data_IF_769862983323
#
_entry.id   IF_769862983323
#
_cell.length_a   1.000
_cell.length_b   1.000
_cell.length_c   1.000
_cell.angle_alpha   90.00
_cell.angle_beta   90.00
_cell.angle_gamma   90.00
#
_symmetry.space_group_name_H-M   'P 1'
#
loop_
_entity.id
_entity.type
_entity.pdbx_description
1 polymer ?
#
# COMPACT_ATOMS: atom_id res chain seq x y z
N UNK A 1 1.86 21.50 4.77
CA UNK A 1 1.24 20.98 5.70
C UNK A 1 2.20 20.20 6.34
N UNK A 2 2.23 20.33 7.76
CA UNK A 2 2.68 19.18 8.77
C UNK A 2 1.49 18.88 9.66
N UNK A 3 2.49 18.23 10.51
CA UNK A 3 1.38 17.36 11.51
C UNK A 3 0.31 16.03 11.68
N UNK A 4 -0.64 15.89 11.83
CA UNK A 4 -1.38 14.83 12.28
C UNK A 4 -2.48 14.49 11.00
N UNK A 5 -2.14 13.59 10.45
CA UNK A 5 -2.93 13.02 9.32
C UNK A 5 -4.15 13.07 9.12
N UNK A 6 -4.75 13.56 8.80
CA UNK A 6 -6.49 12.96 8.60
C UNK A 6 -6.73 12.76 7.40
N UNK A 7 -6.85 11.08 6.98
CA UNK A 7 -6.76 11.23 5.55
C UNK A 7 -7.88 10.25 5.43
N UNK A 8 -8.41 10.11 4.35
CA UNK A 8 -9.19 8.75 3.27
C UNK A 8 -8.19 8.33 2.33
N UNK A 9 -9.03 6.55 2.31
CA UNK A 9 -8.77 6.31 1.00
C UNK A 9 -9.81 6.32 0.17
N UNK A 10 -8.79 6.71 -1.54
CA UNK A 10 -10.30 7.14 -2.64
C UNK A 10 -9.78 5.87 -3.54
N UNK A 11 -8.85 5.26 -3.19
CA UNK A 11 -8.39 4.64 -4.33
C UNK A 11 -9.32 3.94 -5.27
N UNK A 12 -10.79 3.71 -5.30
CA UNK A 12 -12.20 3.79 -6.03
C UNK A 12 -12.76 4.82 -6.18
N UNK A 13 -12.09 6.05 -6.44
CA UNK A 13 -12.91 7.45 -6.82
C UNK A 13 -12.87 7.29 -8.35
N UNK A 14 -11.49 6.73 -9.46
CA UNK A 14 -11.74 7.58 -10.75
C UNK A 14 -12.34 5.70 -11.47
N UNK A 15 -12.63 4.81 -10.56
CA UNK A 15 -14.12 3.48 -11.06
C UNK A 15 -15.42 4.33 -11.07
N UNK A 16 -15.44 5.28 -9.91
CA UNK A 16 -16.69 5.72 -9.82
C UNK A 16 -16.75 6.46 -10.25
N UNK A 17 -16.52 7.45 -10.76
CA UNK A 17 -16.25 8.44 -11.55
C UNK A 17 -16.49 8.27 -12.97
N UNK A 18 -16.04 6.69 -13.52
CA UNK A 18 -16.53 6.63 -14.56
C UNK A 18 -17.96 6.07 -14.96
N UNK A 19 -18.22 5.42 -13.25
CA UNK A 19 -19.81 4.68 -13.48
C UNK A 19 -20.66 6.22 -13.02
N UNK A 20 -20.51 7.18 -13.44
CA UNK A 20 -21.00 8.08 -13.26
C UNK A 20 -21.54 8.76 -11.70
N UNK A 21 -20.81 8.32 -10.41
CA UNK A 21 -21.21 8.62 -9.40
C UNK A 21 -20.42 10.38 -8.95
N UNK A 22 -21.70 11.12 -8.68
CA UNK A 22 -21.37 12.43 -8.40
C UNK A 22 -21.73 12.44 -6.63
N UNK A 23 -20.39 13.47 -6.42
CA UNK A 23 -20.49 13.97 -5.01
C UNK A 23 -20.97 15.35 -4.85
N UNK A 24 -21.07 15.87 -3.54
CA UNK A 24 -22.26 17.01 -3.04
C UNK A 24 -21.56 17.47 -1.83
N UNK A 25 -21.74 18.52 -1.95
CA UNK A 25 -21.51 19.07 -0.83
C UNK A 25 -22.76 19.71 0.16
N UNK A 26 -22.84 19.92 1.56
CA UNK A 26 -24.01 20.50 2.04
C UNK A 26 -24.79 21.19 1.65
N UNK A 27 -24.55 21.87 0.51
CA UNK A 27 -25.53 22.83 -0.43
C UNK A 27 -26.14 22.23 -1.30
N UNK A 28 -25.72 21.26 -1.94
CA UNK A 28 -26.28 20.17 -2.97
C UNK A 28 -25.36 20.62 -4.02
N UNK A 29 -24.37 21.21 -4.06
CA UNK A 29 -23.37 21.79 -5.14
C UNK A 29 -22.35 20.47 -5.59
N UNK A 30 -22.55 20.01 -6.57
CA UNK A 30 -21.61 18.89 -7.28
C UNK A 30 -20.06 19.22 -7.52
N UNK A 31 -19.28 18.20 -6.64
CA UNK A 31 -18.07 18.52 -6.54
C UNK A 31 -17.11 17.58 -6.45
N UNK A 32 -15.99 17.71 -6.96
CA UNK A 32 -14.96 16.67 -7.17
C UNK A 32 -14.62 16.23 -6.05
N UNK A 33 -14.61 14.88 -5.47
CA UNK A 33 -14.36 14.04 -4.24
C UNK A 33 -13.46 14.42 -3.59
N UNK A 34 -12.40 14.45 -3.85
CA UNK A 34 -10.97 14.94 -3.26
C UNK A 34 -10.94 16.34 -2.83
N UNK A 35 -11.70 17.39 -3.46
CA UNK A 35 -11.36 18.55 -3.04
C UNK A 35 -12.81 18.84 -1.92
N UNK A 36 -13.70 18.14 -2.12
CA UNK A 36 -14.90 18.07 -1.33
C UNK A 36 -14.06 17.61 0.31
N UNK A 37 -13.53 16.32 -0.19
CA UNK A 37 -12.50 16.25 1.44
C UNK A 37 -11.80 17.29 1.90
N UNK A 38 -10.89 17.57 0.89
CA UNK A 38 -10.14 18.82 1.13
C UNK A 38 -10.65 19.89 2.33
N UNK A 39 -11.70 20.61 1.91
CA UNK A 39 -12.76 21.04 2.20
C UNK A 39 -13.47 20.84 3.35
N UNK A 40 -13.95 19.86 3.53
CA UNK A 40 -14.40 18.87 5.14
C UNK A 40 -13.28 18.93 5.91
N UNK A 41 -11.77 19.44 5.89
CA UNK A 41 -10.54 19.63 6.82
C UNK A 41 -9.61 17.71 6.15
N UNK A 42 -9.79 16.79 5.26
CA UNK A 42 -8.87 15.84 5.15
C UNK A 42 -7.53 17.09 4.61
N UNK A 43 -6.42 16.02 5.12
CA UNK A 43 -5.11 16.34 4.73
C UNK A 43 -4.02 15.16 4.07
N UNK A 44 -4.77 14.10 4.10
CA UNK A 44 -3.61 12.79 3.41
C UNK A 44 -4.50 11.99 2.53
N UNK A 45 -4.13 11.36 1.78
CA UNK A 45 -4.56 10.64 1.43
C UNK A 45 -4.18 9.49 0.43
N UNK A 46 -4.95 8.26 0.73
CA UNK A 46 -4.25 6.51 0.90
C UNK A 46 -4.91 6.15 -0.47
N UNK A 47 -3.62 5.38 -1.20
CA UNK A 47 -3.45 5.44 -2.65
C UNK A 47 -3.18 3.66 -2.81
N UNK A 48 -4.31 2.63 -2.86
CA UNK A 48 -3.70 1.21 -3.18
C UNK A 48 -3.12 1.20 -4.19
N UNK A 49 -1.79 -0.44 -4.55
CA UNK A 49 -1.67 -0.41 -6.18
C UNK A 49 -1.69 -2.02 -5.81
N UNK A 50 -2.39 -2.79 -6.84
CA UNK A 50 -2.13 -3.54 -7.58
C UNK A 50 -1.37 -3.78 -8.73
N UNK A 51 -1.02 -5.31 -8.78
CA UNK A 51 0.53 -5.41 -9.74
C UNK A 51 -0.17 -5.95 -11.45
N UNK A 52 -1.19 -6.92 -11.61
CA UNK A 52 -2.09 -6.35 -12.87
C UNK A 52 -3.18 -6.93 -12.65
N UNK A 53 -4.05 -5.42 -12.30
CA UNK A 53 -4.94 -5.99 -11.75
C UNK A 53 -6.23 -5.64 -13.81
N UNK A 54 -7.22 -6.96 -12.73
CA UNK A 54 -8.44 -6.63 -14.35
C UNK A 54 -9.08 -5.32 -14.25
N UNK A 55 -9.24 -5.01 -15.50
CA UNK A 55 -10.02 -3.91 -15.95
C UNK A 55 -8.86 -2.23 -15.08
N UNK A 56 -7.39 -2.40 -14.82
CA UNK A 56 -6.38 -1.38 -14.57
C UNK A 56 -6.95 -0.64 -13.77
N UNK A 57 -7.92 -0.86 -12.66
CA UNK A 57 -7.84 0.14 -11.74
C UNK A 57 -6.83 -0.48 -10.70
N UNK A 58 -6.48 0.50 -10.06
CA UNK A 58 -5.33 0.35 -8.85
C UNK A 58 -4.42 -0.17 -9.53
N UNK A 59 -4.15 -0.34 -10.55
CA UNK A 59 -2.83 -0.10 -11.31
C UNK A 59 -1.85 0.92 -11.53
N UNK A 60 -0.55 0.35 -11.49
CA UNK A 60 0.08 1.35 -11.94
C UNK A 60 -0.20 3.11 -12.83
N UNK A 61 -0.86 2.78 -13.92
CA UNK A 61 -1.50 4.61 -14.30
C UNK A 61 -2.39 4.76 -13.90
N UNK A 62 -3.43 4.46 -13.28
CA UNK A 62 -4.31 4.59 -11.81
C UNK A 62 -4.00 5.59 -10.70
N UNK A 63 -3.02 4.54 -9.84
CA UNK A 63 -2.66 5.07 -9.02
C UNK A 63 -1.89 6.31 -9.25
N UNK A 64 -1.29 6.65 -10.29
CA UNK A 64 -0.05 7.84 -11.05
C UNK A 64 -1.60 8.98 -11.12
N UNK A 65 -2.27 8.59 -11.53
CA UNK A 65 -3.47 9.76 -12.28
C UNK A 65 -3.84 10.59 -10.53
N UNK A 66 -4.58 9.14 -9.87
CA UNK A 66 -5.20 9.98 -8.71
C UNK A 66 -4.13 10.35 -7.75
N UNK A 67 -3.19 10.04 -7.77
CA UNK A 67 -1.45 10.74 -6.36
C UNK A 67 -1.03 12.12 -7.15
N UNK A 68 -1.23 12.10 -8.76
CA UNK A 68 -0.94 13.61 -9.16
C UNK A 68 -2.05 14.31 -8.92
N UNK A 69 -3.14 14.04 -9.03
CA UNK A 69 -4.50 14.62 -8.50
C UNK A 69 -4.46 15.23 -7.14
N UNK A 70 -4.54 14.43 -6.27
CA UNK A 70 -4.21 14.66 -5.19
C UNK A 70 -2.73 15.69 -4.40
N UNK A 71 -2.08 15.40 -5.16
CA UNK A 71 -1.00 16.54 -4.72
C UNK A 71 -1.29 17.51 -5.52
N UNK A 72 -2.34 18.28 -6.74
CA UNK A 72 -1.95 19.29 -7.01
C UNK A 72 -3.23 19.97 -5.89
N UNK A 73 -4.55 19.34 -4.99
CA UNK A 73 -5.18 19.63 -4.27
C UNK A 73 -4.25 19.73 -2.39
N UNK A 74 -2.79 19.32 -3.28
CA UNK A 74 -1.70 20.03 -1.77
C UNK A 74 -1.59 19.07 -0.73
N UNK A 75 -2.60 17.52 -0.76
CA UNK A 75 -2.37 16.33 0.22
C UNK A 75 -1.47 16.12 0.31
N UNK A 76 -1.38 15.05 1.38
CA UNK A 76 0.03 14.50 1.58
C UNK A 76 -0.33 12.70 0.94
N UNK A 77 0.59 12.28 0.61
CA UNK A 77 0.24 10.67 -0.07
C UNK A 77 1.17 9.70 0.64
N UNK A 78 0.18 8.89 0.81
CA UNK A 78 0.14 7.23 1.17
C UNK A 78 0.04 6.52 0.24
N UNK A 79 1.38 5.41 -0.36
CA UNK A 79 0.96 4.26 -1.48
C UNK A 79 0.86 3.17 -0.24
N UNK A 80 -0.17 2.25 -1.16
CA UNK A 80 0.00 1.14 -0.30
C UNK A 80 -0.57 -0.11 -1.22
N UNK A 81 1.05 -0.78 -1.04
CA UNK A 81 0.93 -1.80 -2.40
C UNK A 81 0.50 -3.28 -1.46
N UNK A 82 -0.56 -3.33 -2.32
CA UNK A 82 -0.53 -5.15 -1.89
C UNK A 82 0.39 -6.15 -2.42
N UNK A 83 0.88 -6.00 -3.35
CA UNK A 83 1.56 -7.03 -3.86
C UNK A 83 0.71 -8.31 -4.53
N UNK A 84 -0.60 -7.85 -4.59
CA UNK A 84 -1.57 -8.86 -5.49
C UNK A 84 -2.07 -8.44 -6.53
N UNK A 85 -2.83 -8.80 -7.36
CA UNK A 85 -3.46 -8.53 -8.56
C UNK A 85 -4.72 -7.89 -8.21
N UNK A 86 -5.23 -8.51 -6.90
CA UNK A 86 -6.13 -7.96 -6.72
C UNK A 86 -6.34 -7.36 -5.01
N UNK A 87 -7.30 -7.42 -4.00
CA UNK A 87 -8.10 -7.29 -2.65
C UNK A 87 -6.43 -8.23 -2.36
N UNK A 88 -5.57 -7.91 -1.29
CA UNK A 88 -4.92 -8.28 -0.14
C UNK A 88 -5.24 -7.99 1.06
N UNK A 89 -5.80 -9.51 1.86
CA UNK A 89 -6.22 -9.11 3.16
C UNK A 89 -5.76 -10.21 4.05
N UNK A 90 -6.52 -10.44 5.44
CA UNK A 90 -5.71 -11.13 6.18
C UNK A 90 -6.24 -12.79 5.63
N UNK A 91 -7.51 -12.72 4.94
CA UNK A 91 -7.54 -13.89 4.59
C UNK A 91 -7.40 -14.25 2.99
N UNK A 92 -6.63 -13.73 2.64
CA UNK A 92 -6.74 -13.75 0.88
C UNK A 92 -5.00 -12.81 0.89
N UNK A 93 -3.57 -13.36 0.41
CA UNK A 93 -2.28 -12.95 0.41
C UNK A 93 -1.63 -13.40 -1.15
N UNK A 94 -2.75 -13.74 -2.13
CA UNK A 94 -2.55 -14.64 -3.20
C UNK A 94 -1.36 -13.45 -3.98
N UNK A 95 0.03 -15.02 -4.56
CA UNK A 95 0.67 -14.57 -5.31
C UNK A 95 0.31 -13.56 -6.59
N UNK A 96 0.86 -12.64 -7.29
CA UNK A 96 0.41 -12.05 -8.71
C UNK A 96 0.68 -13.16 -10.00
N UNK A 97 -0.57 -13.54 -10.95
CA UNK A 97 -0.16 -14.20 -11.59
C UNK A 97 1.25 -14.10 -12.39
N UNK A 98 1.65 -13.29 -12.97
CA UNK A 98 3.18 -13.21 -13.51
C UNK A 98 4.16 -13.68 -12.22
N UNK A 99 4.13 -13.64 -11.32
CA UNK A 99 5.09 -13.56 -10.10
C UNK A 99 5.18 -15.64 -9.85
N UNK A 100 4.24 -16.37 -10.68
CA UNK A 100 3.71 -17.60 -10.41
C UNK A 100 4.99 -18.55 -10.90
N UNK A 101 5.41 -19.46 -9.54
CA UNK A 101 6.66 -20.40 -9.81
C UNK A 101 8.03 -19.62 -9.54
N UNK A 102 7.84 -17.94 -9.06
CA UNK A 102 9.28 -17.94 -8.46
C UNK A 102 10.12 -18.42 -7.63
N UNK A 103 10.88 -18.43 -7.74
CA UNK A 103 11.74 -18.90 -6.47
C UNK A 103 11.48 -17.51 -5.21
N UNK A 104 12.18 -17.89 -4.07
CA UNK A 104 12.27 -16.81 -3.34
C UNK A 104 13.05 -15.32 -3.64
N UNK A 105 14.13 -15.62 -4.26
CA UNK A 105 15.41 -14.49 -4.39
C UNK A 105 14.39 -14.14 -5.97
N UNK A 106 13.16 -14.25 -6.88
CA UNK A 106 12.99 -13.51 -7.71
C UNK A 106 12.01 -13.10 -7.27
N UNK A 107 11.05 -14.02 -6.17
CA UNK A 107 10.01 -13.04 -5.41
C UNK A 107 10.76 -11.74 -5.03
N UNK A 108 11.76 -11.85 -4.35
CA UNK A 108 11.95 -10.73 -3.16
C UNK A 108 12.46 -9.38 -4.41
N UNK A 109 13.43 -10.15 -5.76
CA UNK A 109 13.85 -8.72 -6.59
C UNK A 109 12.24 -8.59 -7.58
N UNK A 110 11.22 -9.38 -7.57
CA UNK A 110 9.46 -8.40 -7.88
C UNK A 110 9.00 -7.70 -7.11
N UNK A 111 8.75 -7.99 -5.81
CA UNK A 111 8.90 -6.85 -5.03
C UNK A 111 9.72 -5.52 -5.34
N UNK A 112 11.27 -5.86 -4.83
CA UNK A 112 12.02 -4.69 -5.49
C UNK A 112 11.67 -3.87 -6.29
N UNK A 113 10.82 -4.39 -7.77
CA UNK A 113 11.17 -3.75 -8.95
C UNK A 113 9.93 -3.49 -8.99
N UNK A 114 8.78 -4.15 -8.63
CA UNK A 114 7.36 -3.15 -8.96
C UNK A 114 7.31 -1.97 -7.82
N UNK A 115 7.86 -1.95 -6.51
CA UNK A 115 7.56 -1.02 -5.50
C UNK A 115 8.67 0.28 -6.45
N UNK A 116 10.20 -0.15 -6.86
CA UNK A 116 10.66 0.99 -7.47
C UNK A 116 9.67 1.38 -8.85
N UNK A 117 9.14 0.56 -9.86
CA UNK A 117 8.63 1.37 -10.86
C UNK A 117 7.26 2.41 -10.81
N UNK A 118 6.48 1.71 -9.88
CA UNK A 118 5.64 2.81 -9.31
C UNK A 118 6.28 3.90 -8.77
N UNK A 119 6.65 4.06 -7.48
CA UNK A 119 7.18 5.01 -7.18
C UNK A 119 8.28 5.91 -8.57
N UNK A 120 8.78 5.29 -8.90
CA UNK A 120 9.76 5.95 -9.85
C UNK A 120 8.90 6.69 -11.13
N UNK A 121 7.67 5.90 -11.31
CA UNK A 121 6.54 6.36 -12.03
C UNK A 121 5.81 7.86 -11.78
N UNK A 122 5.69 7.20 -10.63
CA UNK A 122 5.34 9.18 -9.40
C UNK A 122 5.82 9.80 -10.03
N UNK A 123 7.08 9.86 -9.51
CA UNK A 123 8.05 10.65 -9.05
C UNK A 123 8.83 11.60 -10.58
N UNK A 124 8.25 11.15 -11.72
CA UNK A 124 8.46 10.78 -13.04
C UNK A 124 7.29 11.79 -13.52
N UNK A 125 5.97 11.76 -13.14
CA UNK A 125 4.70 12.39 -12.92
C UNK A 125 4.98 13.96 -12.34
N UNK A 126 5.79 13.84 -11.71
CA UNK A 126 5.94 15.53 -10.57
C UNK A 126 5.89 15.08 -8.97
N UNK A 127 4.95 13.80 -8.76
CA UNK A 127 4.37 13.21 -7.29
C UNK A 127 5.61 13.53 -6.73
N UNK A 128 5.98 14.62 -6.03
CA UNK A 128 7.00 14.49 -5.01
C UNK A 128 6.91 14.26 -2.91
N UNK A 129 5.44 14.18 -2.79
CA UNK A 129 4.77 14.25 -1.97
C UNK A 129 4.30 13.44 -1.16
N UNK A 130 4.68 11.89 -1.59
CA UNK A 130 5.01 10.58 -1.17
C UNK A 130 5.82 10.78 0.48
N UNK A 131 4.82 10.58 1.64
CA UNK A 131 5.52 10.52 3.03
C UNK A 131 5.39 9.53 3.59
N UNK A 132 4.17 8.40 3.53
CA UNK A 132 4.28 6.74 3.52
C UNK A 132 4.55 5.98 2.30
N UNK A 133 4.66 4.76 2.66
CA UNK A 133 4.47 3.65 1.87
C UNK A 133 4.35 2.51 2.92
N UNK A 134 3.24 1.77 2.42
CA UNK A 134 3.23 0.34 3.15
C UNK A 134 3.48 -0.70 2.15
N UNK A 135 4.57 -1.48 2.67
CA UNK A 135 5.08 -2.49 2.23
C UNK A 135 3.98 -3.75 2.65
N UNK A 136 2.81 -4.12 1.80
CA UNK A 136 2.12 -5.07 2.02
C UNK A 136 0.53 -4.25 2.61
N UNK A 137 -0.18 -5.01 2.49
CA UNK A 137 -1.83 -4.96 2.92
C UNK A 137 -2.15 -5.80 4.38
N UNK A 138 -2.25 -5.71 5.37
CA UNK A 138 -3.09 -6.02 6.40
C UNK A 138 -2.71 -7.69 6.71
N UNK A 139 -1.12 -7.28 6.77
CA UNK A 139 -0.28 -8.66 6.42
C UNK A 139 -0.16 -9.25 7.94
N UNK A 140 -1.22 -9.70 8.61
CA UNK A 140 -1.25 -9.94 9.78
C UNK A 140 -0.68 -11.45 9.91
N UNK A 141 -0.41 -12.29 8.93
CA UNK A 141 0.03 -13.49 8.88
C UNK A 141 0.91 -13.30 7.56
N UNK A 142 1.41 -12.52 7.63
CA UNK A 142 2.67 -12.33 6.26
C UNK A 142 1.95 -11.68 4.58
N UNK A 143 2.70 -12.15 3.82
CA UNK A 143 2.11 -11.45 2.55
C UNK A 143 2.91 -12.79 1.27
N UNK A 144 2.09 -12.72 0.32
CA UNK A 144 2.33 -13.46 -0.69
C UNK A 144 2.69 -15.15 -0.54
N UNK A 145 1.71 -15.44 0.02
CA UNK A 145 0.83 -17.00 0.27
C UNK A 145 1.13 -17.74 -0.58
N UNK A 146 2.46 -18.38 -1.33
CA UNK A 146 2.81 -19.28 -1.61
C UNK A 146 2.32 -20.90 -1.18
N UNK A 147 1.82 -22.18 -2.04
CA UNK A 147 1.90 -23.66 -1.46
C UNK A 147 3.48 -24.11 -1.06
N UNK A 148 4.71 -23.41 -1.64
CA UNK A 148 5.93 -23.85 -1.56
C UNK A 148 6.39 -22.69 -0.63
N UNK A 149 6.89 -23.60 0.98
CA UNK A 149 7.23 -23.28 2.10
C UNK A 149 8.56 -22.39 2.07
N UNK A 150 9.44 -22.93 0.69
CA UNK A 150 11.32 -22.42 0.50
C UNK A 150 10.21 -21.02 0.01
N UNK A 151 9.18 -20.91 -0.41
CA UNK A 151 8.87 -19.62 -0.95
C UNK A 151 7.97 -18.42 -0.61
N UNK A 152 6.96 -18.85 0.18
CA UNK A 152 5.76 -18.05 0.90
C UNK A 152 6.76 -17.19 1.70
N UNK A 153 5.92 -16.00 2.02
CA UNK A 153 6.27 -14.73 2.52
C UNK A 153 4.84 -15.18 3.96
N UNK A 154 4.44 -16.20 3.90
CA UNK A 154 3.24 -16.53 4.68
C UNK A 154 4.04 -16.64 6.32
N UNK A 155 3.80 -16.01 7.32
CA UNK A 155 4.90 -15.51 8.62
C UNK A 155 4.88 -17.15 9.09
N UNK A 156 3.94 -17.65 9.65
CA UNK A 156 3.49 -18.86 9.84
C UNK A 156 3.87 -20.17 9.85
N UNK A 157 4.92 -19.99 8.29
CA UNK A 157 5.37 -20.94 7.17
C UNK A 157 6.78 -20.91 7.60
N UNK A 158 7.01 -19.06 7.38
CA UNK A 158 8.31 -18.71 6.84
C UNK A 158 8.53 -17.22 6.96
N UNK A 159 8.40 -16.71 8.43
CA UNK A 159 9.40 -15.57 8.46
C UNK A 159 10.14 -14.81 7.99
N UNK A 160 10.98 -15.95 7.82
CA UNK A 160 12.37 -15.40 7.23
C UNK A 160 12.37 -14.87 5.98
N UNK A 161 11.69 -15.61 4.95
CA UNK A 161 11.08 -14.52 3.55
C UNK A 161 10.26 -13.61 4.13
N UNK A 162 8.76 -13.56 4.46
CA UNK A 162 8.47 -12.49 5.01
C UNK A 162 9.37 -11.30 5.44
N UNK A 163 10.22 -11.34 6.34
CA UNK A 163 11.68 -10.13 6.72
C UNK A 163 12.23 -9.99 5.36
N UNK A 164 12.28 -10.73 4.35
CA UNK A 164 12.96 -10.80 3.42
C UNK A 164 12.36 -10.13 2.19
N UNK A 165 10.99 -10.15 2.33
CA UNK A 165 10.25 -9.38 1.28
C UNK A 165 9.97 -7.68 1.91
N UNK A 166 9.95 -7.79 3.07
CA UNK A 166 9.48 -6.36 3.91
C UNK A 166 10.43 -5.89 3.66
N UNK A 167 11.82 -5.97 3.44
CA UNK A 167 13.06 -5.63 3.60
C UNK A 167 13.21 -5.06 2.16
N UNK A 168 12.72 -5.73 1.02
CA UNK A 168 13.28 -5.63 -0.19
C UNK A 168 12.58 -3.97 -0.66
N UNK A 169 10.97 -4.53 -0.17
CA UNK A 169 9.49 -3.50 -0.48
C UNK A 169 10.86 -1.85 0.41
N UNK A 170 11.09 -2.04 1.54
CA UNK A 170 11.58 -0.86 2.21
C UNK A 170 13.06 -0.23 1.62
N UNK A 171 13.77 -1.03 1.15
CA UNK A 171 14.77 -0.64 0.51
C UNK A 171 14.46 -0.20 -1.01
N UNK A 172 13.33 -0.73 -2.04
CA UNK A 172 12.94 0.16 -2.91
C UNK A 172 12.91 1.36 -2.40
N UNK A 173 11.55 1.39 -1.44
CA UNK A 173 11.00 3.03 -1.28
C UNK A 173 11.81 3.78 -0.72
N UNK A 174 13.28 3.04 -0.05
CA UNK A 174 14.22 4.42 0.49
C UNK A 174 14.88 4.86 -1.18
N UNK A 175 14.86 3.93 -2.31
CA UNK A 175 15.83 4.68 -3.13
C UNK A 175 15.06 5.35 -3.81
N UNK A 176 14.04 5.89 -4.13
CA UNK A 176 12.96 6.69 -4.69
C UNK A 176 12.77 7.83 -3.85
N UNK A 177 12.10 6.88 -2.67
CA UNK A 177 11.64 8.45 -1.85
C UNK A 177 12.22 8.35 -0.47
N UNK A 178 13.72 9.13 -0.24
CA UNK A 178 14.69 8.28 0.79
C UNK A 178 13.91 8.74 1.74
N UNK A 179 13.06 9.78 2.60
CA UNK A 179 12.61 10.68 3.81
C UNK A 179 11.18 9.86 3.57
N UNK A 180 10.08 9.30 2.64
CA UNK A 180 9.10 8.54 3.26
C UNK A 180 9.51 7.49 4.21
N UNK A 181 8.30 7.64 5.08
CA UNK A 181 7.95 6.25 6.15
C UNK A 181 7.37 5.31 5.40
N UNK A 182 8.16 4.05 5.61
CA UNK A 182 7.62 2.43 5.43
C UNK A 182 6.98 2.40 6.91
N UNK A 183 5.88 2.02 6.63
CA UNK A 183 4.79 1.13 6.99
C UNK A 183 4.51 -0.38 6.80
N UNK A 184 4.20 -1.16 8.39
CA UNK A 184 4.24 -2.38 7.88
C UNK A 184 2.70 -2.77 8.47
N UNK A 185 1.88 -3.01 7.76
CA UNK A 185 0.49 -2.48 8.26
C UNK A 185 -0.42 -3.99 8.69
N UNK A 186 -1.10 -3.97 9.23
CA UNK A 186 -1.66 -5.15 9.91
C UNK A 186 -3.03 -4.89 9.92
N UNK A 187 -4.63 -5.96 10.25
CA UNK A 187 -5.74 -5.87 10.65
C UNK A 187 -5.81 -6.09 12.74
N UNK A 188 -7.06 -5.88 12.61
CA UNK A 188 -7.33 -6.12 14.25
C UNK A 188 -6.54 -4.96 15.07
N UNK A 189 -6.02 -3.95 15.05
CA UNK A 189 -5.37 -2.95 15.88
C UNK A 189 -5.71 -3.26 17.24
N UNK A 190 -6.58 -3.74 18.05
CA UNK A 190 -6.90 -4.26 19.30
C UNK A 190 -6.46 -5.57 19.99
N UNK A 191 -5.85 -6.73 18.85
CA UNK A 191 -5.40 -7.73 19.21
C UNK A 191 -3.70 -7.72 19.51
N UNK A 192 -3.66 -7.02 20.09
CA UNK A 192 -2.07 -7.07 20.59
C UNK A 192 -1.52 -8.05 20.93
N UNK A 193 -2.19 -9.68 21.45
CA UNK A 193 -1.27 -11.07 20.52
C UNK A 193 -0.78 -11.24 19.74
N UNK A 194 -1.75 -10.95 18.56
CA UNK A 194 -1.63 -11.47 17.18
C UNK A 194 -0.44 -9.91 16.76
N UNK A 195 -0.29 -8.58 16.74
CA UNK A 195 0.53 -7.73 16.76
C UNK A 195 2.01 -7.81 17.34
N UNK A 196 2.13 -8.62 18.15
CA UNK A 196 3.30 -8.96 18.94
C UNK A 196 3.92 -9.87 18.17
N UNK A 197 2.96 -10.86 18.06
CA UNK A 197 3.51 -12.17 17.08
C UNK A 197 4.25 -11.71 15.90
N UNK A 198 3.51 -11.24 14.95
CA UNK A 198 4.23 -10.52 13.78
C UNK A 198 5.42 -9.48 13.74
N UNK A 199 5.07 -8.53 15.26
CA UNK A 199 6.02 -8.14 15.26
C UNK A 199 7.72 -8.25 15.46
N UNK A 200 7.75 -9.00 16.39
CA UNK A 200 8.40 -9.91 17.25
C UNK A 200 9.22 -10.74 16.00
N UNK A 201 8.62 -11.49 15.65
CA UNK A 201 9.14 -12.60 13.91
C UNK A 201 9.70 -11.89 13.37
N UNK A 202 9.17 -10.62 12.49
CA UNK A 202 9.66 -9.59 12.12
C UNK A 202 11.04 -8.81 12.48
N UNK A 203 11.23 -8.88 13.35
CA UNK A 203 12.25 -8.45 14.46
C UNK A 203 13.30 -8.83 14.38
N UNK A 204 13.36 -10.29 14.74
CA UNK A 204 13.84 -11.46 14.67
C UNK A 204 15.06 -11.95 13.66
N UNK A 205 13.69 -11.57 12.92
CA UNK A 205 14.44 -11.81 11.00
C UNK A 205 15.16 -11.08 10.69
N UNK A 206 15.34 -9.61 11.42
CA UNK A 206 16.21 -8.34 10.55
C UNK A 206 15.10 -7.78 9.92
N UNK A 207 14.09 -7.46 9.69
CA UNK A 207 12.94 -6.91 8.90
C UNK A 207 12.81 -5.36 9.80
N UNK A 208 12.56 -4.31 8.61
CA UNK A 208 12.95 -3.09 8.69
C UNK A 208 11.71 -2.11 8.24
N UNK A 209 11.57 -1.46 9.15
CA UNK A 209 9.96 -0.28 9.11
C UNK A 209 10.56 0.76 9.76
N UNK A 210 9.08 2.05 9.82
CA UNK A 210 9.91 2.79 10.14
C UNK A 210 8.32 3.27 11.21
N UNK A 211 7.09 2.88 10.69
CA UNK A 211 5.76 2.75 11.44
C UNK A 211 5.00 1.45 11.46
N UNK A 212 4.22 1.54 12.31
CA UNK A 212 2.84 0.39 12.52
C UNK A 212 1.94 1.11 12.25
N UNK A 213 1.62 0.57 10.98
CA UNK A 213 0.02 0.83 10.89
C UNK A 213 -0.83 -0.44 11.28
N UNK A 214 -2.14 0.11 11.77
CA UNK A 214 -2.87 -1.06 12.12
C UNK A 214 -4.57 -0.56 11.80
N UNK A 215 -5.29 -1.36 11.10
CA UNK A 215 -6.79 -1.32 10.87
C UNK A 215 -7.25 -1.50 12.05
N UNK A 216 -8.41 -0.48 12.13
CA UNK A 216 -9.33 -0.76 13.30
C UNK A 216 -11.00 -0.40 12.74
N UNK A 217 -11.70 -1.52 12.37
CA UNK A 217 -13.12 -1.54 12.18
C UNK A 217 -13.90 -1.96 13.56
N UNK A 218 -14.38 -1.13 14.28
CA UNK A 218 -14.95 -1.86 15.90
C UNK A 218 -16.07 -2.92 15.37
#
# INVERSE_FOLDING_TARGET
MSGFAKGADVSWLTEMEKDGVKFYNQNGKATECMKLLREEGTNSIRLRVWVNPEGGWCGKDDVIAKAWRAQQLGFRLMIDFHYSDTWADPAHQTVPAAWQGYTAEQMKQAVADHTKDVLKALKDRGVTNVEWVQVGNETRDGMLWNSDEAVTGQVSKNAANFAAYINAGYDAVKAVYPNAKVIVHVDQGQDLGGLTWLYDNLKENGGKWDVIGLSLYP
#
